data_IF_848420820268
#
_entry.id   IF_848420820268
#
_cell.length_a   1.000
_cell.length_b   1.000
_cell.length_c   1.000
_cell.angle_alpha   90.00
_cell.angle_beta   90.00
_cell.angle_gamma   90.00
#
_symmetry.space_group_name_H-M   'P 1'
#
loop_
_entity.id
_entity.type
_entity.pdbx_description
1 polymer ?
#
# COMPACT_ATOMS: atom_id res chain seq x y z
N UNK A 1 -4.52 14.41 10.17
CA UNK A 1 -3.36 13.08 10.24
C UNK A 1 -3.74 11.66 10.16
N UNK A 2 -2.43 11.07 9.63
CA UNK A 2 -2.79 9.49 9.67
C UNK A 2 -1.08 8.81 10.17
N UNK A 3 -1.69 8.05 10.90
CA UNK A 3 -0.63 7.45 11.44
C UNK A 3 -0.04 6.46 11.34
N UNK A 4 -1.02 5.22 10.78
CA UNK A 4 -0.87 4.05 9.91
C UNK A 4 -2.23 3.57 8.63
N UNK A 5 -2.00 2.95 8.16
CA UNK A 5 -3.11 1.87 7.50
C UNK A 5 -2.75 3.32 5.97
N UNK A 6 -3.97 3.28 4.99
CA UNK A 6 -4.20 4.02 3.98
C UNK A 6 -5.14 4.58 3.84
N UNK A 7 -5.17 5.58 3.73
CA UNK A 7 -7.15 6.53 3.08
C UNK A 7 -6.74 7.04 2.00
N UNK A 8 -8.17 7.59 0.97
CA UNK A 8 -8.68 7.60 -0.27
C UNK A 8 -9.22 8.74 0.77
N UNK A 9 -8.93 9.74 -0.46
CA UNK A 9 -9.52 11.22 -0.33
C UNK A 9 -10.14 11.76 -1.29
N UNK A 10 -11.28 12.22 -1.52
CA UNK A 10 -12.33 13.08 -2.76
C UNK A 10 -12.36 14.50 -1.71
N UNK A 11 -11.50 15.04 -2.29
CA UNK A 11 -11.35 17.03 -1.64
C UNK A 11 -11.91 17.68 -2.77
N UNK A 12 -13.25 18.05 -2.27
CA UNK A 12 -13.82 19.58 -3.04
C UNK A 12 -12.78 20.76 -3.11
N UNK A 13 -13.08 21.53 -4.89
CA UNK A 13 -12.07 22.55 -4.97
C UNK A 13 -12.83 23.24 -4.12
N UNK A 14 -11.66 23.84 -3.24
CA UNK A 14 -11.20 25.49 -2.49
C UNK A 14 -9.84 25.49 -2.48
N UNK A 15 -9.54 26.24 -3.32
CA UNK A 15 -8.56 27.58 -2.86
C UNK A 15 -8.28 27.84 -2.00
N UNK A 16 -9.22 28.96 -1.00
CA UNK A 16 -9.23 29.41 0.01
C UNK A 16 -9.06 28.56 1.23
N UNK A 17 -9.35 27.85 1.35
CA UNK A 17 -9.23 26.18 2.52
C UNK A 17 -8.33 24.79 2.12
N UNK A 18 -6.79 24.73 1.53
CA UNK A 18 -6.28 24.05 1.53
C UNK A 18 -6.34 22.27 2.50
N UNK A 19 -7.13 21.44 2.07
CA UNK A 19 -7.10 20.18 2.70
C UNK A 19 -5.30 19.55 2.84
N UNK A 20 -5.06 19.39 3.82
CA UNK A 20 -3.97 18.88 4.27
C UNK A 20 -3.77 17.69 5.11
N UNK A 21 -2.90 16.38 4.51
CA UNK A 21 -3.07 15.24 5.22
C UNK A 21 -1.46 15.39 5.51
N UNK A 22 -1.54 15.04 7.27
CA UNK A 22 0.02 14.76 7.27
C UNK A 22 0.29 13.43 8.12
N UNK A 23 1.34 13.05 7.38
CA UNK A 23 1.91 11.44 6.99
C UNK A 23 3.54 11.34 7.52
N UNK A 24 3.83 10.18 8.15
CA UNK A 24 5.52 9.69 8.43
C UNK A 24 6.23 11.17 8.54
N UNK A 25 6.07 11.80 8.83
CA UNK A 25 6.66 13.55 8.84
C UNK A 25 6.65 14.59 7.73
N UNK A 26 6.20 14.11 6.88
CA UNK A 26 5.69 15.00 5.61
C UNK A 26 4.04 15.40 5.80
N UNK A 27 3.71 15.88 4.19
CA UNK A 27 2.52 16.63 4.38
C UNK A 27 2.44 16.92 2.92
N UNK A 28 0.92 16.70 2.49
CA UNK A 28 0.64 16.35 1.44
C UNK A 28 -0.81 17.39 1.38
N UNK A 29 -0.55 18.19 0.51
CA UNK A 29 -1.48 19.55 0.29
C UNK A 29 -2.55 19.50 -0.90
N UNK A 30 -3.54 19.17 -1.29
CA UNK A 30 -4.92 19.32 -1.59
C UNK A 30 -5.64 20.59 -2.14
N UNK A 31 -6.11 21.00 -3.15
CA UNK A 31 -6.86 22.24 -3.60
C UNK A 31 -8.12 21.88 -3.84
N UNK A 32 -8.44 20.65 -3.88
CA UNK A 32 -9.63 19.83 -5.41
C UNK A 32 -9.18 18.88 -6.02
N UNK A 33 -8.62 17.81 -4.87
CA UNK A 33 -8.44 16.65 -5.93
C UNK A 33 -8.72 14.98 -5.73
N UNK A 34 -8.66 13.76 -5.96
CA UNK A 34 -8.63 12.84 -5.22
C UNK A 34 -7.42 12.27 -5.16
N UNK A 35 -7.09 11.56 -4.01
CA UNK A 35 -5.75 10.89 -4.05
C UNK A 35 -5.66 10.32 -2.56
N UNK A 36 -4.94 8.92 -2.74
CA UNK A 36 -4.22 8.45 -1.47
C UNK A 36 -3.21 8.47 -0.89
N UNK A 37 -3.48 8.62 0.24
CA UNK A 37 -2.15 8.51 1.58
C UNK A 37 -1.85 6.88 1.59
N UNK A 38 -1.24 6.14 1.59
CA UNK A 38 -0.80 4.88 2.46
C UNK A 38 0.57 5.36 3.19
N UNK A 39 0.84 4.69 4.85
CA UNK A 39 1.70 4.83 6.01
C UNK A 39 2.12 3.61 5.76
N UNK A 40 3.35 3.36 5.64
CA UNK A 40 4.55 2.35 6.07
C UNK A 40 4.70 2.36 6.89
N UNK A 41 6.18 1.61 7.48
CA UNK A 41 6.85 1.47 8.68
C UNK A 41 7.31 2.80 8.96
N UNK A 42 8.10 3.53 8.02
CA UNK A 42 9.02 4.91 8.31
C UNK A 42 8.69 5.31 7.26
N UNK A 43 7.92 5.74 6.39
CA UNK A 43 7.69 6.35 5.34
C UNK A 43 5.76 5.95 4.70
N UNK A 44 5.65 7.44 3.90
CA UNK A 44 4.18 7.16 3.02
C UNK A 44 4.16 7.58 2.18
N UNK A 45 3.60 6.90 1.50
CA UNK A 45 3.33 6.44 0.03
C UNK A 45 2.11 7.90 -0.76
N UNK A 46 2.30 8.98 -1.47
CA UNK A 46 0.98 9.55 -2.14
C UNK A 46 0.79 8.78 -3.84
N UNK A 47 -0.97 8.56 -3.76
CA UNK A 47 -1.10 8.02 -5.45
C UNK A 47 -2.39 9.44 -5.73
N UNK A 48 -2.05 10.19 -6.79
CA UNK A 48 -2.81 10.93 -7.17
C UNK A 48 -3.99 10.24 -8.48
N UNK A 49 -5.06 10.17 -8.11
CA UNK A 49 -6.20 9.96 -8.91
C UNK A 49 -6.71 11.10 -10.20
N UNK A 50 -6.76 12.05 -9.61
CA UNK A 50 -7.71 13.65 -10.00
C UNK A 50 -6.42 14.43 -9.64
N UNK A 51 -6.55 15.74 -11.03
CA UNK A 51 -5.41 16.48 -10.43
C UNK A 51 -4.54 16.62 -10.07
N UNK A 52 -3.80 17.37 -9.19
CA UNK A 52 -2.59 17.22 -8.39
C UNK A 52 -2.60 17.66 -6.94
N UNK A 53 -1.47 17.38 -6.02
CA UNK A 53 -1.21 17.84 -5.30
C UNK A 53 -0.16 18.13 -4.87
N UNK A 54 0.42 18.63 -3.52
CA UNK A 54 1.94 19.10 -3.37
C UNK A 54 2.07 18.26 -2.18
N UNK A 55 3.37 17.54 -2.15
CA UNK A 55 3.89 16.83 -1.52
C UNK A 55 5.04 17.21 -0.99
N UNK A 56 5.16 17.94 0.81
CA UNK A 56 6.48 18.28 1.09
C UNK A 56 6.79 17.66 2.24
N UNK A 57 8.15 17.39 2.26
CA UNK A 57 9.20 16.28 3.49
C UNK A 57 10.52 16.70 3.41
N UNK A 58 11.66 16.60 4.49
CA UNK A 58 12.83 16.77 4.36
C UNK A 58 13.24 17.95 3.65
N UNK A 59 12.67 19.38 4.13
CA UNK A 59 12.93 20.70 3.37
C UNK A 59 12.55 20.45 1.78
N UNK A 60 11.91 19.69 1.17
CA UNK A 60 11.85 19.68 -0.42
C UNK A 60 9.98 19.81 -0.21
N UNK A 61 9.85 19.89 -1.69
CA UNK A 61 8.69 20.18 -2.00
C UNK A 61 8.35 19.73 -3.52
N UNK A 62 7.66 18.67 -4.11
CA UNK A 62 7.09 18.31 -5.24
C UNK A 62 5.42 18.00 -4.99
N UNK A 63 5.33 18.29 -6.87
CA UNK A 63 4.11 18.56 -7.46
C UNK A 63 3.74 17.04 -8.12
N UNK A 64 2.65 16.22 -7.17
CA UNK A 64 2.42 14.75 -8.18
C UNK A 64 1.31 15.07 -8.64
N UNK A 65 0.89 14.77 -10.04
CA UNK A 65 -0.07 14.85 -11.09
C UNK A 65 -0.83 13.61 -11.12
N UNK A 66 -2.25 13.52 -11.46
CA UNK A 66 -2.81 13.05 -11.55
C UNK A 66 -1.79 11.44 -12.55
N UNK A 67 -2.35 10.41 -12.22
CA UNK A 67 -1.43 8.89 -12.72
C UNK A 67 0.20 8.85 -12.45
N UNK A 68 -0.01 9.93 -11.05
CA UNK A 68 1.57 9.36 -10.50
C UNK A 68 1.65 9.46 -9.22
N UNK A 69 2.65 8.65 -8.27
CA UNK A 69 3.10 8.20 -7.47
C UNK A 69 4.49 8.62 -6.12
N UNK A 70 4.59 8.87 -5.19
CA UNK A 70 5.46 9.39 -4.74
C UNK A 70 5.56 9.23 -3.24
N UNK A 71 6.86 8.67 -3.15
CA UNK A 71 6.97 7.68 -1.69
C UNK A 71 8.15 9.46 -1.02
N UNK A 72 7.54 9.53 0.62
CA UNK A 72 8.62 10.14 1.24
C UNK A 72 8.89 9.58 2.39
N UNK A 73 9.71 10.42 3.36
CA UNK A 73 9.81 9.89 4.52
C UNK A 73 10.55 10.52 5.27
N UNK A 74 11.11 11.13 6.66
CA UNK A 74 11.30 12.63 7.47
C UNK A 74 12.71 12.72 6.80
N UNK A 75 13.33 11.93 6.31
CA UNK A 75 14.86 12.67 5.59
C UNK A 75 14.75 13.20 4.56
N UNK A 76 13.72 12.54 3.08
CA UNK A 76 13.48 13.44 1.87
C UNK A 76 11.79 12.34 1.63
N UNK A 77 12.05 13.19 -0.27
CA UNK A 77 11.01 13.32 -0.89
C UNK A 77 11.38 12.21 -2.01
N UNK A 78 10.84 11.47 -2.61
CA UNK A 78 11.74 11.02 -3.93
C UNK A 78 11.01 11.53 -4.90
N UNK A 79 11.18 11.00 -6.40
CA UNK A 79 10.81 11.46 -7.92
C UNK A 79 9.20 11.10 -7.74
N UNK A 80 8.49 11.90 -8.41
CA UNK A 80 7.11 10.72 -8.76
C UNK A 80 7.77 9.84 -10.26
N UNK A 81 6.23 9.27 -9.55
CA UNK A 81 6.71 7.83 -10.65
C UNK A 81 5.27 7.63 -11.46
N UNK A 82 4.71 6.97 -12.15
CA UNK A 82 3.46 6.75 -13.09
C UNK A 82 3.29 5.45 -12.09
N UNK A 83 1.98 5.54 -11.28
CA UNK A 83 1.71 4.65 -10.17
C UNK A 83 -0.07 4.28 -11.39
N UNK A 84 -0.33 2.95 -11.43
CA UNK A 84 -1.17 1.98 -11.85
C UNK A 84 -2.35 1.82 -10.92
N UNK A 85 -2.16 2.89 -9.67
CA UNK A 85 -3.40 2.71 -8.88
C UNK A 85 -3.89 1.57 -8.58
N UNK A 86 -3.39 0.05 -8.79
CA UNK A 86 -3.52 -1.10 -8.26
C UNK A 86 -3.83 -1.17 -6.61
N UNK A 87 -2.65 -0.44 -5.84
CA UNK A 87 -3.09 -0.21 -4.26
C UNK A 87 -4.51 0.37 -4.15
N UNK A 88 -5.59 0.57 -4.61
CA UNK A 88 -6.43 1.32 -4.69
C UNK A 88 -7.85 0.56 -5.02
N UNK A 89 -7.68 -0.89 -5.03
CA UNK A 89 -8.50 -1.70 -5.66
C UNK A 89 -9.46 -2.24 -4.52
N UNK A 90 -8.94 -1.88 -3.24
CA UNK A 90 -9.89 -2.17 -1.71
C UNK A 90 -11.17 -1.42 -1.95
N UNK A 91 -11.05 -0.05 -2.65
CA UNK A 91 -12.35 0.73 -2.80
C UNK A 91 -13.04 -0.05 -3.36
N UNK A 92 -12.76 -0.81 -4.27
CA UNK A 92 -13.79 -1.44 -5.04
C UNK A 92 -13.96 -3.39 -4.70
N UNK A 93 -13.80 -3.38 -3.35
CA UNK A 93 -13.25 -4.72 -2.63
C UNK A 93 -12.89 -5.56 -3.02
N UNK A 94 -11.16 -5.34 -3.43
CA UNK A 94 -10.81 -5.87 -4.18
C UNK A 94 -9.37 -6.06 -3.64
N UNK A 95 -8.80 -6.88 -3.23
CA UNK A 95 -6.98 -6.58 -2.97
C UNK A 95 -6.27 -6.78 -4.24
N UNK A 96 -5.58 -6.17 -4.93
CA UNK A 96 -4.15 -6.36 -6.57
C UNK A 96 -3.45 -6.01 -6.18
N UNK A 97 -2.10 -6.73 -6.44
CA UNK A 97 -1.03 -6.84 -5.94
C UNK A 97 -0.50 -7.71 -7.64
N UNK A 98 0.74 -6.73 -7.81
CA UNK A 98 1.58 -6.47 -9.30
C UNK A 98 2.76 -6.78 -9.36
N UNK A 99 3.56 -7.95 -9.22
CA UNK A 99 4.61 -7.87 -8.98
C UNK A 99 5.70 -7.56 -8.00
N UNK A 100 4.61 -7.58 -6.55
CA UNK A 100 4.94 -7.27 -5.57
C UNK A 100 5.97 -8.48 -4.63
N UNK A 101 7.08 -8.34 -3.79
CA UNK A 101 7.42 -9.20 -2.84
C UNK A 101 6.35 -10.34 -1.68
N UNK A 102 6.38 -11.62 -1.91
CA UNK A 102 5.47 -11.83 -1.22
C UNK A 102 5.49 -12.08 0.24
N UNK A 103 6.19 -11.34 0.83
CA UNK A 103 6.48 -10.93 2.03
C UNK A 103 5.77 -9.66 2.22
N UNK A 104 5.36 -8.74 1.56
CA UNK A 104 4.63 -7.57 0.87
C UNK A 104 3.27 -7.84 0.92
N UNK A 105 2.74 -8.73 -0.12
CA UNK A 105 1.56 -9.72 -0.71
C UNK A 105 0.87 -9.85 1.00
N UNK A 106 2.22 -10.88 1.32
CA UNK A 106 1.07 -11.61 3.12
C UNK A 106 0.98 -10.62 3.89
N UNK A 107 2.08 -9.69 4.34
CA UNK A 107 1.82 -8.25 5.33
C UNK A 107 0.53 -7.61 5.34
N UNK A 108 0.25 -7.20 3.71
CA UNK A 108 -1.21 -6.94 3.25
C UNK A 108 -2.34 -7.80 3.86
N UNK A 109 -2.33 -8.69 3.13
CA UNK A 109 -3.56 -9.88 3.33
C UNK A 109 -3.69 -10.20 4.97
N UNK A 110 -2.94 -10.50 5.93
CA UNK A 110 -2.79 -10.18 7.08
C UNK A 110 -3.60 -8.82 7.89
N UNK A 111 -3.50 -7.50 7.04
CA UNK A 111 -4.27 -6.31 7.79
C UNK A 111 -5.11 -6.48 7.54
N UNK A 112 -6.12 -7.19 6.28
CA UNK A 112 -7.18 -7.28 6.11
C UNK A 112 -7.74 -8.20 6.54
N UNK A 113 -7.01 -9.63 7.50
CA UNK A 113 -7.77 -10.89 7.82
C UNK A 113 -7.47 -10.53 9.75
N UNK A 114 -6.67 -9.98 10.06
CA UNK A 114 -6.01 -10.32 11.31
C UNK A 114 -5.27 -11.15 11.55
N UNK A 115 -4.90 -11.49 10.73
CA UNK A 115 -4.16 -12.85 10.85
C UNK A 115 -2.50 -12.67 11.12
N UNK A 116 -1.72 -13.83 11.17
CA UNK A 116 0.01 -13.41 11.33
C UNK A 116 0.43 -14.63 10.38
N UNK A 117 1.38 -13.98 9.28
CA UNK A 117 1.72 -14.78 8.29
C UNK A 117 3.61 -14.99 8.08
N UNK A 118 3.88 -15.53 8.80
CA UNK A 118 5.82 -16.05 9.08
C UNK A 118 6.03 -16.41 7.73
N UNK A 119 7.15 -15.69 6.88
CA UNK A 119 7.73 -16.08 5.58
C UNK A 119 9.12 -16.61 6.08
N UNK A 120 9.79 -17.52 6.31
CA UNK A 120 10.75 -18.30 6.95
C UNK A 120 12.08 -18.15 6.13
N UNK A 121 12.04 -18.14 4.58
CA UNK A 121 12.96 -17.78 3.42
C UNK A 121 12.84 -16.67 2.96
N UNK A 122 14.08 -15.67 3.51
CA UNK A 122 13.79 -14.94 2.39
C UNK A 122 14.11 -14.61 1.18
N UNK A 123 14.27 -15.54 0.39
CA UNK A 123 14.25 -16.03 -1.30
C UNK A 123 12.78 -15.70 -0.91
N UNK A 124 12.10 -16.67 -0.67
CA UNK A 124 10.23 -16.89 -1.08
C UNK A 124 9.89 -15.77 -0.34
N UNK A 125 10.35 -14.65 0.91
CA UNK A 125 9.63 -13.22 1.07
C UNK A 125 10.03 -12.60 -0.14
N UNK A 126 11.15 -12.43 -1.36
CA UNK A 126 11.66 -11.39 -1.86
C UNK A 126 10.81 -12.29 -3.83
N UNK A 127 10.51 -13.30 -3.44
CA UNK A 127 9.57 -13.73 -4.61
C UNK A 127 8.22 -12.88 -5.36
N UNK A 128 8.66 -12.02 -6.60
CA UNK A 128 7.01 -11.50 -7.06
C UNK A 128 6.04 -12.31 -7.39
N UNK A 129 5.33 -11.36 -7.06
CA UNK A 129 4.00 -12.44 -7.32
C UNK A 129 2.96 -11.00 -7.49
N UNK A 130 2.18 -11.60 -8.43
CA UNK A 130 0.82 -10.51 -9.25
C UNK A 130 -0.46 -12.00 -8.83
N UNK A 131 -1.28 -10.84 -8.22
CA UNK A 131 -2.63 -11.31 -7.25
C UNK A 131 -3.63 -10.30 -7.58
N UNK A 132 -4.65 -10.98 -7.93
CA UNK A 132 -6.04 -9.87 -7.15
C UNK A 132 -6.92 -11.16 -6.90
N UNK A 133 -7.88 -10.75 -5.79
CA UNK A 133 -8.69 -11.68 -4.65
C UNK A 133 -9.34 -10.22 -4.53
N UNK A 134 -11.11 -10.66 -4.08
CA UNK A 134 -11.76 -10.07 -3.69
C UNK A 134 -11.47 -10.09 -1.76
N UNK A 135 -11.82 -9.31 -1.17
CA UNK A 135 -11.72 -8.65 0.31
C UNK A 135 -12.43 -10.25 1.16
N UNK A 136 -13.20 -10.24 0.56
CA UNK A 136 -13.88 -11.45 1.74
C UNK A 136 -13.41 -13.23 1.16
N UNK A 137 -12.26 -12.70 0.40
CA UNK A 137 -11.97 -13.97 -0.29
C UNK A 137 -10.01 -14.25 0.59
N UNK A 138 -10.20 -12.55 1.25
CA UNK A 138 -8.74 -12.84 2.04
C UNK A 138 -8.26 -13.69 2.63
N UNK A 139 -8.71 -14.75 2.99
CA UNK A 139 -8.58 -15.88 4.15
C UNK A 139 -7.85 -16.81 3.31
N UNK A 140 -8.44 -16.65 2.19
CA UNK A 140 -7.90 -18.03 1.35
C UNK A 140 -6.89 -17.19 0.00
N UNK A 141 -6.48 -16.33 0.34
CA UNK A 141 -5.47 -15.53 -0.42
C UNK A 141 -3.85 -16.42 -0.35
N UNK A 142 -3.57 -17.16 1.17
CA UNK A 142 -2.19 -18.09 1.09
C UNK A 142 -2.45 -18.98 0.80
N UNK A 143 -3.68 -20.05 0.48
CA UNK A 143 -4.06 -21.58 -0.19
C UNK A 143 -3.83 -20.73 -1.66
N UNK A 144 -4.52 -19.97 -2.74
CA UNK A 144 -4.58 -19.86 -3.60
C UNK A 144 -2.76 -19.35 -4.36
N UNK A 145 -1.81 -18.88 -3.53
CA UNK A 145 -0.20 -18.47 -3.60
C UNK A 145 -0.19 -19.99 -3.37
N UNK A 146 -0.10 -20.84 -2.55
CA UNK A 146 0.41 -21.87 -2.70
C UNK A 146 0.48 -23.42 -3.43
N UNK A 147 -1.28 -22.67 -4.37
CA UNK A 147 -1.27 -23.69 -5.62
C UNK A 147 -0.05 -23.26 -6.41
N UNK A 148 0.55 -22.05 -6.47
CA UNK A 148 1.11 -21.44 -7.46
C UNK A 148 2.78 -21.52 -7.38
N UNK A 149 2.52 -21.47 -6.18
CA UNK A 149 3.97 -21.61 -5.89
C UNK A 149 4.79 -22.93 -5.22
N UNK A 150 6.00 -22.95 -4.80
CA UNK A 150 6.23 -24.35 -4.39
C UNK A 150 6.98 -24.06 -3.17
N UNK A 151 5.63 -23.95 -2.60
CA UNK A 151 5.76 -23.35 -0.68
C UNK A 151 4.65 -24.18 0.06
N UNK A 152 4.81 -24.57 0.80
CA UNK A 152 4.48 -25.61 2.51
C UNK A 152 3.33 -24.23 3.02
N UNK A 153 2.44 -24.33 3.28
CA UNK A 153 1.90 -23.82 4.51
C UNK A 153 1.71 -25.01 5.80
N UNK A 154 1.76 -24.43 6.71
CA UNK A 154 1.61 -25.00 7.83
C UNK A 154 0.86 -23.75 8.74
N UNK A 155 -0.45 -24.21 9.76
CA UNK A 155 -1.15 -23.21 9.83
C UNK A 155 -0.90 -23.87 11.48
N UNK A 156 -0.21 -23.18 12.07
CA UNK A 156 0.01 -23.25 13.83
C UNK A 156 -1.12 -23.17 15.58
N UNK A 157 -1.83 -22.39 14.69
CA UNK A 157 -2.95 -21.59 14.85
C UNK A 157 -3.86 -21.07 14.44
N UNK A 158 -4.81 -20.98 14.80
CA UNK A 158 -6.25 -19.89 13.97
C UNK A 158 -5.66 -18.33 13.34
N UNK A 159 -4.73 -18.27 13.95
CA UNK A 159 -4.09 -16.65 13.76
C UNK A 159 -2.55 -16.91 13.17
N UNK A 160 -1.91 -17.96 13.28
CA UNK A 160 -0.47 -17.99 13.26
C UNK A 160 -0.29 -18.91 12.18
N UNK A 161 0.15 -18.22 11.10
CA UNK A 161 0.56 -19.19 9.89
C UNK A 161 1.98 -18.90 9.04
N UNK A 162 2.53 -20.31 8.84
CA UNK A 162 4.08 -20.18 8.24
C UNK A 162 3.98 -21.04 7.30
N UNK A 163 4.68 -20.16 6.45
CA UNK A 163 4.89 -20.14 4.88
C UNK A 163 6.64 -20.43 4.55
N UNK A 164 7.03 -21.35 3.80
CA UNK A 164 8.23 -22.27 3.62
C UNK A 164 8.12 -22.58 2.52
N UNK A 165 9.55 -22.47 1.80
CA UNK A 165 9.87 -23.41 0.51
C UNK A 165 10.00 -25.15 0.37
N UNK A 166 9.29 -25.85 -0.33
CA UNK A 166 9.20 -27.01 -0.53
C UNK A 166 10.85 -28.11 -0.42
#
# INVERSE_FOLDING_TARGET
>A
RLLEGEAWFQVAKDMARPFVVEAAGGRTTALGTAFAVAVGNKNATVSVTEHLVNVASGGAVRRVSKGQGIRYDRKGIGAPVASDHTSLAWRDGRLAFVNLPLGDVVAEVDRWTGGHTIVLDKSLAAHPVTLTIGIEDAGDALHRLASTLPVRITRLTSALTVLQSN
#
